data_IF_766598196261
#
_entry.id   IF_766598196261
#
_cell.length_a   1.000
_cell.length_b   1.000
_cell.length_c   1.000
_cell.angle_alpha   90.00
_cell.angle_beta   90.00
_cell.angle_gamma   90.00
#
_symmetry.space_group_name_H-M   'P 1'
#
loop_
_entity.id
_entity.type
_entity.pdbx_description
1 polymer ?
#
# COMPACT_ATOMS: atom_id res chain seq x y z
N UNK A 1 -19.12 6.43 0.49
CA UNK A 1 -19.01 6.77 1.37
C UNK A 1 -18.44 6.38 2.75
N UNK A 2 -17.94 6.64 3.57
CA UNK A 2 -16.94 5.85 4.50
C UNK A 2 -17.02 6.27 5.92
N UNK A 3 -18.01 6.40 6.89
CA UNK A 3 -18.44 6.68 8.64
C UNK A 3 -16.20 6.13 9.05
N UNK A 4 -16.01 7.35 8.92
CA UNK A 4 -14.74 7.15 9.53
C UNK A 4 -14.33 7.35 10.86
N UNK A 5 -13.86 6.53 11.85
CA UNK A 5 -13.74 6.22 13.18
C UNK A 5 -12.49 7.98 13.98
N UNK A 6 -12.66 8.46 13.66
CA UNK A 6 -12.08 10.10 13.93
C UNK A 6 -12.20 10.66 14.64
N UNK A 7 -13.37 10.53 15.53
CA UNK A 7 -14.45 11.93 15.94
C UNK A 7 -13.49 11.50 17.60
N UNK A 8 -14.26 12.57 18.95
CA UNK A 8 -12.66 12.68 19.84
C UNK A 8 -13.37 11.52 20.63
N UNK A 9 -14.55 10.86 20.63
CA UNK A 9 -14.61 9.92 21.46
C UNK A 9 -14.20 8.11 21.03
N UNK A 10 -13.00 8.04 20.54
CA UNK A 10 -12.78 6.78 20.12
C UNK A 10 -11.47 5.81 20.78
N UNK A 11 -12.37 4.99 21.01
CA UNK A 11 -11.66 4.11 21.91
C UNK A 11 -10.92 2.74 21.26
N UNK A 12 -9.65 3.14 20.92
CA UNK A 12 -8.64 1.74 19.90
C UNK A 12 -7.57 1.56 20.93
N UNK A 13 -7.07 0.19 20.91
CA UNK A 13 -6.65 -0.49 21.95
C UNK A 13 -5.62 -0.58 21.43
N UNK A 14 -3.74 0.07 22.60
CA UNK A 14 -2.61 1.02 22.01
C UNK A 14 -2.23 -0.10 21.55
N UNK A 15 -2.26 -1.91 21.77
CA UNK A 15 -1.50 -2.39 21.18
C UNK A 15 -1.69 -2.23 19.63
N UNK A 16 -3.20 -2.29 19.08
CA UNK A 16 -3.46 -2.48 17.53
C UNK A 16 -2.77 -0.93 16.74
N UNK A 17 -2.49 -0.04 17.09
CA UNK A 17 -2.52 1.52 17.22
C UNK A 17 -1.02 1.74 15.82
N UNK A 18 0.15 0.71 16.60
CA UNK A 18 1.20 0.85 15.28
C UNK A 18 1.14 -0.04 14.20
N UNK A 19 0.53 -1.13 14.36
CA UNK A 19 0.17 -1.68 12.86
C UNK A 19 -1.02 -1.15 11.65
N UNK A 20 -2.19 -0.73 12.42
CA UNK A 20 -3.38 0.01 12.17
C UNK A 20 -2.62 1.32 11.50
N UNK A 21 -1.59 1.92 11.96
CA UNK A 21 -0.65 3.57 11.43
C UNK A 21 -0.25 2.75 10.16
N UNK A 22 1.05 1.58 10.47
CA UNK A 22 1.54 1.24 9.01
C UNK A 22 1.25 0.90 7.94
N UNK A 23 0.05 -0.18 7.95
CA UNK A 23 -1.31 -0.29 6.87
C UNK A 23 -1.90 0.97 6.36
N UNK A 24 -2.30 2.24 7.19
CA UNK A 24 -2.98 3.09 6.90
C UNK A 24 -1.71 4.03 5.94
N UNK A 25 -0.37 4.28 6.76
CA UNK A 25 0.62 4.73 5.43
C UNK A 25 0.67 4.25 4.88
N UNK A 26 1.32 2.78 4.13
CA UNK A 26 1.34 1.92 3.20
C UNK A 26 -0.08 2.13 2.35
N UNK A 27 -0.89 2.08 2.29
CA UNK A 27 -2.26 2.47 1.62
C UNK A 27 -2.16 3.61 1.41
N UNK A 28 -1.96 4.92 2.14
CA UNK A 28 -1.89 6.02 1.93
C UNK A 28 -0.76 6.26 0.65
N UNK A 29 -0.11 6.15 0.92
CA UNK A 29 1.11 6.02 -0.10
C UNK A 29 1.11 5.22 -1.17
N UNK A 30 0.74 4.18 -1.37
CA UNK A 30 0.52 3.59 -2.59
C UNK A 30 -0.84 3.98 -3.39
N UNK A 31 -1.82 4.94 -2.68
CA UNK A 31 -3.04 5.65 -3.22
C UNK A 31 -2.96 6.96 -3.60
N UNK A 32 -1.88 7.23 -2.77
CA UNK A 32 -1.85 9.31 -2.92
C UNK A 32 -2.28 9.84 -2.69
N UNK A 33 -3.92 9.06 -1.77
CA UNK A 33 -4.99 9.79 -0.98
C UNK A 33 -4.99 9.49 0.42
N UNK A 34 -5.40 10.78 1.13
CA UNK A 34 -5.54 10.90 2.47
C UNK A 34 -6.73 9.56 3.15
N UNK A 35 -5.99 8.65 3.71
CA UNK A 35 -7.44 7.35 4.37
C UNK A 35 -7.20 7.70 5.87
N UNK A 36 -8.45 8.40 6.17
CA UNK A 36 -8.50 8.62 7.83
C UNK A 36 -8.89 7.26 8.49
N UNK A 37 -9.63 6.51 7.84
CA UNK A 37 -9.75 4.96 8.58
C UNK A 37 -10.26 3.92 7.47
N UNK A 38 -9.18 3.14 7.13
CA UNK A 38 -9.21 1.91 5.65
C UNK A 38 -10.42 1.05 6.42
N UNK A 39 -10.47 0.82 7.75
CA UNK A 39 -11.45 -0.84 8.22
C UNK A 39 -12.72 -0.42 9.08
N UNK A 40 -13.40 1.10 8.48
CA UNK A 40 -14.43 1.04 8.63
C UNK A 40 -15.21 0.19 8.38
N UNK A 41 -16.82 -0.04 9.49
CA UNK A 41 -17.59 -1.10 8.82
C UNK A 41 -18.64 -0.50 7.87
N UNK A 42 -18.91 0.65 8.54
CA UNK A 42 -20.09 1.51 8.29
C UNK A 42 -19.71 2.25 6.71
N UNK A 43 -19.89 1.63 5.96
CA UNK A 43 -20.39 2.37 4.60
C UNK A 43 -21.47 2.09 3.73
N UNK A 44 -21.50 3.21 2.53
CA UNK A 44 -22.47 2.97 1.73
C UNK A 44 -21.67 2.73 0.05
N UNK A 45 -22.22 2.37 -0.35
CA UNK A 45 -21.68 2.46 -1.89
C UNK A 45 -22.47 1.79 -2.74
N UNK A 46 -22.65 1.79 -4.17
CA UNK A 46 -23.50 2.01 -5.28
C UNK A 46 -23.08 0.05 -5.82
N UNK A 47 -23.87 -0.62 -5.53
CA UNK A 47 -24.04 -1.94 -6.03
C UNK A 47 -22.76 -2.46 -7.68
N UNK A 48 -23.26 -1.76 -8.28
CA UNK A 48 -22.12 -1.91 -9.46
C UNK A 48 -20.89 -1.39 -9.32
N UNK A 49 -20.48 -0.90 -8.14
CA UNK A 49 -19.10 -0.87 -7.26
C UNK A 49 -18.81 -1.95 -6.70
N UNK A 50 -19.53 -2.59 -6.41
CA UNK A 50 -19.54 -4.17 -5.81
C UNK A 50 -19.29 -5.05 -6.69
N UNK A 51 -20.07 -4.83 -8.06
CA UNK A 51 -19.89 -6.20 -8.52
C UNK A 51 -18.54 -5.74 -10.01
N UNK A 52 -18.09 -4.48 -9.76
CA UNK A 52 -16.90 -4.71 -10.80
C UNK A 52 -15.60 -5.03 -9.82
N UNK A 53 -15.66 -4.72 -8.68
CA UNK A 53 -14.68 -5.68 -7.92
C UNK A 53 -14.40 -6.62 -7.09
N UNK A 54 -15.63 -7.40 -7.34
CA UNK A 54 -16.29 -8.80 -7.01
C UNK A 54 -14.99 -9.88 -6.71
N UNK A 55 -14.68 -10.02 -8.21
CA UNK A 55 -13.30 -10.69 -8.14
C UNK A 55 -12.18 -10.29 -7.22
N UNK A 56 -12.04 -9.25 -6.37
CA UNK A 56 -10.88 -8.78 -5.57
C UNK A 56 -11.40 -9.46 -4.33
N UNK A 57 -12.65 -9.60 -3.72
CA UNK A 57 -12.68 -9.19 -2.55
C UNK A 57 -12.80 -11.12 -1.73
N UNK A 58 -11.91 -10.67 -0.96
CA UNK A 58 -11.29 -11.68 0.21
C UNK A 58 -12.48 -12.74 0.66
N UNK A 59 -12.24 -14.37 1.00
CA UNK A 59 -13.49 -14.68 1.43
C UNK A 59 -13.57 -14.94 2.82
N UNK A 60 -12.61 -13.91 3.67
CA UNK A 60 -12.62 -13.31 4.93
C UNK A 60 -12.57 -12.38 5.55
N UNK A 61 -11.39 -12.09 5.52
CA UNK A 61 -11.20 -10.43 6.57
C UNK A 61 -10.67 -9.49 5.07
N UNK A 62 -11.36 -8.30 5.54
CA UNK A 62 -10.60 -7.47 4.72
C UNK A 62 -11.61 -6.51 3.54
N UNK A 63 -12.59 -7.16 3.62
CA UNK A 63 -13.77 -6.63 2.66
C UNK A 63 -13.33 -5.22 2.68
N UNK A 64 -13.55 -4.33 4.07
CA UNK A 64 -13.56 -2.47 4.00
C UNK A 64 -12.50 -2.46 3.42
N UNK A 65 -11.16 -3.24 4.01
CA UNK A 65 -10.07 -2.65 2.87
C UNK A 65 -10.38 -2.61 1.40
N UNK A 66 -10.23 -3.74 0.89
CA UNK A 66 -10.30 -4.10 -0.37
C UNK A 66 -11.34 -2.87 -1.20
N UNK A 67 -12.32 -3.18 -0.65
CA UNK A 67 -13.01 -2.16 -1.79
C UNK A 67 -12.96 -0.88 -1.56
N UNK A 68 -12.07 -0.15 -0.14
CA UNK A 68 -11.67 0.85 -0.46
C UNK A 68 -10.54 1.57 -0.98
N UNK A 69 -9.40 0.59 -1.09
CA UNK A 69 -8.60 0.87 -1.94
C UNK A 69 -8.73 0.61 -3.71
N UNK A 70 -9.62 -0.67 -3.99
CA UNK A 70 -10.46 -0.44 -4.95
C UNK A 70 -10.93 0.88 -5.84
N UNK A 71 -11.48 1.19 -4.70
CA UNK A 71 -12.18 2.42 -4.97
C UNK A 71 -11.16 4.11 -5.31
N UNK A 72 -10.40 3.80 -4.05
CA UNK A 72 -9.11 5.14 -4.64
C UNK A 72 -8.36 4.87 -5.42
N UNK A 73 -7.98 3.64 -6.00
CA UNK A 73 -6.89 3.17 -7.27
C UNK A 73 -7.38 3.17 -8.11
N UNK A 74 -8.61 3.19 -8.65
CA UNK A 74 -9.39 3.80 -9.79
C UNK A 74 -10.31 4.86 -9.65
N UNK A 75 -9.77 6.29 -9.18
CA UNK A 75 -10.46 7.23 -8.76
C UNK A 75 -12.07 7.36 -8.68
N UNK A 76 -12.42 6.24 -8.16
CA UNK A 76 -13.59 7.06 -7.68
C UNK A 76 -13.76 7.86 -6.22
N UNK A 77 -14.65 8.64 -6.23
CA UNK A 77 -14.33 10.03 -5.32
C UNK A 77 -15.28 8.88 -4.09
N UNK A 78 -14.61 8.80 -2.74
CA UNK A 78 -14.63 8.16 -1.50
C UNK A 78 -14.93 9.51 -0.81
N UNK A 79 -15.92 9.30 -0.05
CA UNK A 79 -16.23 10.43 1.08
C UNK A 79 -16.03 10.23 2.31
N UNK A 80 -15.32 10.77 3.56
CA UNK A 80 -15.37 9.83 4.73
C UNK A 80 -16.01 11.09 5.76
N UNK A 81 -16.73 10.54 6.55
CA UNK A 81 -17.65 11.47 7.46
C UNK A 81 -17.31 10.95 8.66
N UNK A 82 -16.68 12.10 9.79
CA UNK A 82 -16.48 11.48 10.98
C UNK A 82 -17.63 10.58 11.30
N UNK A 83 -17.53 9.94 12.30
CA UNK A 83 -18.54 8.66 13.53
C UNK A 83 -17.93 8.74 14.72
N UNK A 84 -18.81 8.80 15.76
CA UNK A 84 -18.66 8.38 17.16
C UNK A 84 -18.20 6.62 17.10
N UNK A 85 -17.30 6.64 17.55
CA UNK A 85 -17.19 4.66 17.63
C UNK A 85 -16.61 4.38 19.71
N UNK A 86 -18.17 4.06 20.09
CA UNK A 86 -18.01 3.63 21.34
C UNK A 86 -17.52 2.16 21.42
N UNK A 87 -17.14 1.88 22.94
CA UNK A 87 -16.13 0.30 23.23
C UNK A 87 -17.06 -0.58 23.23
N UNK A 88 -16.87 -1.64 22.46
CA UNK A 88 -17.52 -2.69 22.04
C UNK A 88 -17.89 -3.57 23.34
N UNK A 89 -18.91 -4.45 23.68
CA UNK A 89 -19.58 -5.15 24.59
C UNK A 89 -18.99 -6.49 23.60
N UNK A 90 -18.34 -7.68 24.60
CA UNK A 90 -17.71 -8.25 23.91
C UNK A 90 -16.26 -8.54 23.37
N UNK A 91 -15.91 -9.98 23.51
CA UNK A 91 -14.49 -10.17 23.22
C UNK A 91 -14.32 -9.99 21.45
N UNK A 92 -12.70 -9.19 21.41
CA UNK A 92 -12.59 -9.52 20.02
C UNK A 92 -12.30 -10.73 19.11
N UNK A 93 -12.26 -10.86 18.19
CA UNK A 93 -11.87 -12.53 17.58
C UNK A 93 -11.08 -11.92 16.46
N UNK A 94 -10.51 -10.80 16.42
CA UNK A 94 -9.17 -10.14 15.70
C UNK A 94 -7.66 -10.43 16.55
N UNK A 95 -6.90 -11.46 15.51
CA UNK A 95 -6.09 -11.79 16.45
C UNK A 95 -4.50 -11.31 15.64
N UNK A 96 -4.13 -10.39 16.89
CA UNK A 96 -3.13 -9.31 16.68
C UNK A 96 -2.43 -9.50 15.14
N UNK A 97 -1.53 -10.36 15.22
CA UNK A 97 -0.24 -10.94 14.35
C UNK A 97 -0.59 -11.47 13.50
N UNK A 98 -1.86 -12.44 13.04
CA UNK A 98 -1.80 -13.55 11.85
C UNK A 98 -2.68 -12.17 10.75
N UNK A 99 -3.62 -11.55 11.70
CA UNK A 99 -4.83 -10.44 11.07
C UNK A 99 -3.53 -9.23 10.39
N UNK A 100 -2.33 -9.54 11.33
CA UNK A 100 -1.75 -7.96 10.40
C UNK A 100 -1.14 -8.70 9.35
N UNK A 101 -0.78 -9.63 9.18
CA UNK A 101 0.09 -10.51 8.20
C UNK A 101 -0.92 -10.50 6.69
N UNK A 102 -2.07 -11.30 7.44
CA UNK A 102 -3.15 -11.01 6.64
C UNK A 102 -3.63 -9.52 5.78
N UNK A 103 -3.44 -8.85 6.58
CA UNK A 103 -4.00 -7.43 5.89
C UNK A 103 -2.58 -7.44 5.04
N UNK A 104 -1.09 -7.08 5.34
CA UNK A 104 -0.35 -6.84 4.61
C UNK A 104 -0.68 -7.56 3.05
N UNK A 105 -0.75 -8.75 3.53
CA UNK A 105 -1.23 -9.82 2.00
C UNK A 105 -2.08 -8.87 1.16
N UNK A 106 -3.44 -8.50 1.37
CA UNK A 106 -4.36 -7.76 0.67
C UNK A 106 -3.53 -6.71 0.29
N UNK A 107 -3.26 -5.99 1.08
CA UNK A 107 -2.53 -4.52 0.64
C UNK A 107 -1.54 -4.45 -0.94
N UNK A 108 -1.03 -5.38 -0.28
CA UNK A 108 0.58 -5.44 -1.38
C UNK A 108 -0.12 -6.58 -2.53
N UNK A 109 -0.87 -7.23 -3.00
CA UNK A 109 -2.29 -7.93 -4.07
C UNK A 109 -2.94 -6.80 -4.37
N UNK A 110 -3.25 -5.58 -4.15
CA UNK A 110 -4.22 -4.66 -4.31
C UNK A 110 -3.29 -4.15 -4.86
N UNK A 111 -2.50 -3.61 -4.44
CA UNK A 111 -1.03 -2.57 -5.17
C UNK A 111 -0.51 -2.87 -6.31
N UNK A 112 -0.34 -4.41 -5.97
CA UNK A 112 0.15 -5.00 -6.99
C UNK A 112 -0.66 -5.04 -8.23
N UNK A 113 -2.13 -5.07 -8.25
CA UNK A 113 -2.78 -4.83 -9.03
C UNK A 113 -3.25 -3.90 -9.71
N UNK A 114 -3.63 -2.69 -9.00
CA UNK A 114 -3.85 -1.25 -9.25
C UNK A 114 -2.85 -0.27 -9.80
N UNK A 115 -1.68 -0.38 -9.00
CA UNK A 115 -0.04 0.74 -9.08
C UNK A 115 0.80 0.05 -8.84
N UNK A 116 1.32 -1.51 -9.86
CA UNK A 116 2.31 -1.82 -9.70
C UNK A 116 3.56 -1.19 -10.17
N UNK A 117 3.58 0.15 -10.76
CA UNK A 117 4.68 0.65 -10.74
C UNK A 117 5.19 1.44 -9.85
N UNK A 118 4.39 2.10 -8.93
CA UNK A 118 4.33 2.85 -7.83
C UNK A 118 5.61 1.82 -7.05
N UNK A 119 5.02 0.31 -6.69
CA UNK A 119 5.48 -0.43 -5.95
C UNK A 119 6.84 -0.77 -6.03
N UNK A 120 7.23 -0.56 -7.38
CA UNK A 120 8.92 -0.81 -7.83
C UNK A 120 9.26 -0.25 -7.96
N UNK A 121 8.76 1.37 -8.59
CA UNK A 121 10.16 2.56 -8.35
C UNK A 121 10.82 2.78 -7.55
N UNK A 122 10.07 2.92 -6.34
CA UNK A 122 10.78 3.59 -4.99
C UNK A 122 11.57 2.69 -4.73
N UNK A 123 11.57 1.39 -4.53
CA UNK A 123 12.87 0.50 -4.25
C UNK A 123 14.05 0.65 -5.62
N UNK A 124 13.44 0.38 -6.64
CA UNK A 124 14.54 0.62 -7.81
C UNK A 124 15.01 1.77 -8.00
N UNK A 125 14.21 3.15 -7.41
CA UNK A 125 15.43 4.30 -7.51
C UNK A 125 16.54 4.16 -6.31
N UNK A 126 15.64 3.87 -5.37
CA UNK A 126 16.49 3.93 -4.31
C UNK A 126 17.86 3.00 -4.64
N UNK A 127 18.12 1.77 -4.81
CA UNK A 127 18.99 0.89 -5.32
C UNK A 127 20.12 1.56 -6.24
N UNK A 128 19.35 2.30 -7.51
CA UNK A 128 20.01 2.81 -8.38
C UNK A 128 20.49 4.45 -8.02
N UNK A 129 19.92 4.86 -7.57
CA UNK A 129 20.53 6.14 -6.77
C UNK A 129 21.63 5.82 -5.74
N UNK A 130 21.27 4.90 -4.92
CA UNK A 130 22.70 4.37 -3.64
C UNK A 130 23.64 3.92 -4.53
N UNK A 131 23.57 2.94 -5.89
CA UNK A 131 24.81 2.11 -6.79
C UNK A 131 25.49 3.70 -7.59
N UNK A 132 24.37 4.36 -8.04
CA UNK A 132 25.24 5.71 -8.27
C UNK A 132 26.49 6.54 -7.72
N UNK A 133 25.51 6.72 -6.57
CA UNK A 133 26.25 7.62 -5.47
C UNK A 133 27.56 6.54 -4.89
N UNK A 134 27.57 5.71 -4.76
CA UNK A 134 28.36 4.62 -4.17
C UNK A 134 29.67 4.65 -5.35
N UNK A 135 29.31 4.69 -6.71
CA UNK A 135 30.15 4.63 -7.95
C UNK A 135 30.97 5.79 -7.75
N UNK A 136 30.24 7.16 -7.84
CA UNK A 136 30.64 7.93 -8.09
C UNK A 136 32.20 8.16 -6.71
N UNK A 137 31.71 7.95 -6.01
CA UNK A 137 32.40 8.05 -4.69
C UNK A 137 33.64 7.17 -4.77
N UNK A 138 33.54 5.90 -5.27
CA UNK A 138 34.47 5.13 -5.87
C UNK A 138 35.44 5.50 -6.34
N UNK A 139 34.86 6.41 -7.95
CA UNK A 139 35.65 6.63 -8.63
C UNK A 139 36.61 7.89 -8.45
N UNK A 140 36.09 8.76 -7.84
CA UNK A 140 36.74 10.35 -7.75
C UNK A 140 37.34 9.90 -6.02
N UNK A 141 37.22 9.25 -5.32
CA UNK A 141 37.72 9.17 -4.03
C UNK A 141 38.63 8.05 -3.45
N UNK A 142 37.96 7.05 -4.10
CA UNK A 142 39.03 5.23 -3.45
C UNK A 142 39.17 4.69 -4.33
N UNK A 143 39.24 4.67 -5.35
CA UNK A 143 40.29 3.92 -6.59
C UNK A 143 39.95 4.71 -8.21
N UNK A 144 40.81 5.80 -7.73
CA UNK A 144 40.26 6.90 -9.23
C UNK A 144 40.40 6.43 -10.26
N UNK A 145 39.23 6.35 -11.26
CA UNK A 145 39.14 6.31 -12.49
C UNK A 145 38.56 4.80 -13.02
N UNK A 146 38.55 3.77 -11.73
CA UNK A 146 38.12 2.48 -11.81
C UNK A 146 36.91 2.34 -10.77
N UNK A 147 36.11 1.89 -11.92
CA UNK A 147 34.46 1.43 -11.29
C UNK A 147 34.43 -0.12 -10.52
N UNK A 148 34.08 0.32 -9.71
CA UNK A 148 34.21 -1.37 -8.80
C UNK A 148 32.55 -2.27 -9.64
N UNK A 149 32.61 -3.72 -9.75
CA UNK A 149 31.64 -4.08 -9.81
C UNK A 149 30.59 -4.79 -8.77
N UNK A 150 30.37 -3.84 -7.66
CA UNK A 150 29.11 -3.58 -6.80
C UNK A 150 28.35 -2.49 -7.12
N UNK A 151 28.80 -1.30 -6.93
CA UNK A 151 28.11 -0.27 -7.04
C UNK A 151 27.39 -0.71 -8.86
N UNK A 152 28.25 -1.22 -9.81
CA UNK A 152 27.46 -1.15 -10.89
C UNK A 152 26.43 -1.52 -10.69
N UNK A 153 26.17 -3.24 -10.09
CA UNK A 153 25.76 -4.33 -10.39
C UNK A 153 24.01 -3.52 -9.21
N UNK A 154 24.56 -2.75 -8.11
CA UNK A 154 23.28 -2.58 -7.25
C UNK A 154 23.09 -1.23 -8.41
N UNK A 155 23.38 -0.48 -9.33
CA UNK A 155 22.99 0.34 -10.24
C UNK A 155 21.96 -0.49 -11.43
N UNK A 156 22.26 -1.55 -11.64
CA UNK A 156 21.80 -2.24 -12.81
C UNK A 156 20.43 -3.14 -12.41
N UNK A 157 20.95 -3.10 -10.75
CA UNK A 157 19.42 -4.14 -10.18
C UNK A 157 18.22 -3.20 -9.82
N UNK A 158 18.89 -1.58 -9.90
CA UNK A 158 17.82 -0.74 -9.56
C UNK A 158 17.05 -0.08 -10.79
N UNK A 159 17.51 -0.21 -11.64
CA UNK A 159 17.17 -0.10 -13.07
C UNK A 159 16.14 -1.20 -13.30
N UNK A 160 16.67 -3.07 -13.45
CA UNK A 160 16.08 -3.46 -13.74
C UNK A 160 14.50 -4.05 -12.78
N UNK A 161 14.25 -3.45 -11.59
CA UNK A 161 13.95 -3.02 -10.96
C UNK A 161 12.82 -2.52 -11.18
N UNK A 162 13.05 -1.07 -11.66
CA UNK A 162 11.99 -0.22 -11.97
C UNK A 162 11.86 -0.61 -13.50
N UNK A 163 12.42 -1.56 -14.30
CA UNK A 163 11.53 -2.18 -15.94
C UNK A 163 10.79 -3.38 -15.43
N UNK A 164 10.71 -3.69 -14.66
CA UNK A 164 9.84 -5.43 -14.15
C UNK A 164 8.52 -4.34 -13.98
N UNK A 165 8.36 -3.15 -12.87
CA UNK A 165 7.47 -1.79 -12.44
C UNK A 165 7.14 -1.55 -13.76
N UNK A 166 7.31 -1.48 -14.96
CA UNK A 166 6.91 -0.94 -15.84
C UNK A 166 6.25 -2.03 -16.87
N UNK A 167 6.85 -3.12 -16.57
CA UNK A 167 6.13 -4.29 -17.58
C UNK A 167 4.70 -4.76 -16.61
N UNK A 168 4.78 -4.72 -15.71
CA UNK A 168 3.23 -4.98 -14.65
C UNK A 168 2.44 -4.03 -15.08
N UNK A 169 3.07 -2.62 -15.12
CA UNK A 169 1.86 -2.05 -15.10
C UNK A 169 1.21 -1.75 -16.79
N UNK A 170 2.01 -2.02 -17.81
CA UNK A 170 1.68 -2.42 -18.78
C UNK A 170 0.49 -3.72 -18.80
N UNK A 171 0.91 -4.30 -18.69
CA UNK A 171 0.14 -5.61 -17.62
C UNK A 171 -1.07 -6.05 -17.38
N UNK A 172 -1.07 -4.37 -16.55
CA UNK A 172 -2.60 -4.45 -15.55
C UNK A 172 -3.30 -3.58 -16.73
N UNK A 173 -2.90 -2.43 -17.70
CA UNK A 173 -3.33 -1.53 -18.61
C UNK A 173 -3.96 -2.30 -19.41
N UNK A 174 -3.42 -3.12 -20.28
CA UNK A 174 -3.61 -4.17 -21.31
C UNK A 174 -5.62 -4.61 -20.48
N UNK A 175 -5.49 -5.31 -19.59
CA UNK A 175 -6.02 -5.92 -18.72
C UNK A 175 -7.56 -5.36 -19.04
N UNK A 176 -7.93 -3.46 -18.69
CA UNK A 176 -9.05 -2.60 -18.94
C UNK A 176 -9.33 -2.69 -20.29
#
# INVERSE_FOLDING_TARGET
VVGARISKNVHVPAMRKPAKWILTKLAEFLTSKKIPDLNSGLRIFKKDIAKEFWHLFPSRFSFTTTITLACLTNDYLVKFIPIDYYKRKGKSTVRPINDFMHFNKVIFKIVLYFNPLRFFLWPGSILAIAGFIYGLYQVLITTPGNLGQFPFILFLAGIQIIMLGLLAEIMVKSRK
#
